data_IF_400445155156
#
_entry.id   IF_400445155156
#
_cell.length_a   1.000
_cell.length_b   1.000
_cell.length_c   1.000
_cell.angle_alpha   90.00
_cell.angle_beta   90.00
_cell.angle_gamma   90.00
#
_symmetry.space_group_name_H-M   'P 1'
#
loop_
_entity.id
_entity.type
_entity.pdbx_description
1 polymer ?
#
# COMPACT_ATOMS: atom_id res chain seq x y z
N UNK A 1 -31.47 19.61 -29.73
CA UNK A 1 -30.02 19.51 -28.76
C UNK A 1 -30.03 18.40 -27.85
N UNK A 2 -28.95 17.47 -28.29
CA UNK A 2 -28.86 16.11 -27.37
C UNK A 2 -27.57 16.75 -26.85
N UNK A 3 -27.82 16.55 -25.35
CA UNK A 3 -27.15 16.79 -24.07
C UNK A 3 -26.51 15.66 -24.16
N UNK A 4 -25.26 15.49 -24.61
CA UNK A 4 -24.34 14.54 -24.66
C UNK A 4 -24.11 14.24 -22.87
N UNK A 5 -24.39 13.10 -22.10
CA UNK A 5 -24.08 13.14 -20.65
C UNK A 5 -22.58 13.03 -20.74
N UNK A 6 -22.09 13.83 -20.34
CA UNK A 6 -20.74 14.47 -19.85
C UNK A 6 -19.69 13.35 -19.40
N UNK A 7 -19.11 12.48 -20.23
CA UNK A 7 -17.67 11.42 -20.37
C UNK A 7 -17.37 11.24 -18.96
N UNK A 8 -17.82 12.16 -17.93
CA UNK A 8 -16.74 12.02 -17.04
C UNK A 8 -18.30 11.89 -15.62
N UNK A 9 -19.15 11.26 -15.38
CA UNK A 9 -19.86 10.75 -14.47
C UNK A 9 -18.75 9.82 -13.62
N UNK A 10 -17.56 10.61 -12.82
CA UNK A 10 -17.14 9.77 -11.88
C UNK A 10 -18.25 9.28 -10.52
N UNK A 11 -18.38 7.97 -10.39
CA UNK A 11 -19.19 7.01 -9.85
C UNK A 11 -18.39 7.75 -8.95
N UNK A 12 -19.53 8.26 -7.72
CA UNK A 12 -19.03 8.32 -6.38
C UNK A 12 -19.90 7.36 -5.32
N UNK A 13 -19.36 7.33 -4.25
CA UNK A 13 -19.94 6.54 -3.08
C UNK A 13 -20.02 7.33 -1.88
N UNK A 14 -20.82 7.03 -1.43
CA UNK A 14 -21.26 7.86 -0.05
C UNK A 14 -20.78 6.97 0.81
N UNK A 15 -19.70 7.12 1.86
CA UNK A 15 -19.24 6.57 2.91
C UNK A 15 -19.85 6.30 4.20
N UNK A 16 -20.16 7.94 4.52
CA UNK A 16 -20.85 8.20 5.52
C UNK A 16 -21.62 9.77 5.37
N UNK A 17 -22.25 10.06 6.00
CA UNK A 17 -23.17 11.11 5.75
C UNK A 17 -21.96 12.77 5.45
N UNK A 18 -22.14 13.08 4.38
CA UNK A 18 -21.80 14.11 3.86
C UNK A 18 -20.02 13.85 3.12
N UNK A 19 -20.04 12.42 3.36
CA UNK A 19 -18.27 12.12 3.13
C UNK A 19 -18.66 11.15 1.20
N UNK A 20 -18.22 11.77 0.61
CA UNK A 20 -18.12 11.71 -1.18
C UNK A 20 -16.91 10.73 -1.42
N UNK A 21 -16.76 10.12 -1.84
CA UNK A 21 -15.26 9.46 -2.45
C UNK A 21 -15.74 8.85 -3.62
N UNK A 22 -14.46 9.37 -4.72
CA UNK A 22 -14.56 8.92 -6.26
C UNK A 22 -14.25 6.95 -5.74
N UNK A 23 -15.10 6.09 -6.75
CA UNK A 23 -14.77 5.08 -6.74
C UNK A 23 -13.62 4.54 -6.77
N UNK A 24 -12.59 5.27 -8.14
CA UNK A 24 -11.19 5.35 -8.14
C UNK A 24 -10.52 5.41 -6.76
N UNK A 25 -10.57 6.71 -6.57
CA UNK A 25 -9.81 6.98 -5.11
C UNK A 25 -9.94 5.74 -4.23
N UNK A 26 -11.34 4.93 -3.52
CA UNK A 26 -11.11 4.06 -2.84
C UNK A 26 -10.97 2.15 -3.64
N UNK A 27 -10.80 2.84 -4.67
CA UNK A 27 -9.94 1.24 -5.30
C UNK A 27 -8.66 0.84 -5.32
N UNK A 28 -7.65 2.41 -5.56
CA UNK A 28 -6.88 2.65 -5.22
C UNK A 28 -6.24 1.88 -3.53
N UNK A 29 -7.07 3.46 -2.74
CA UNK A 29 -6.81 3.01 -1.57
C UNK A 29 -7.26 1.31 -1.13
N UNK A 30 -7.63 0.53 -1.22
CA UNK A 30 -8.17 -0.94 -0.81
C UNK A 30 -7.02 -1.50 -1.80
N UNK A 31 -6.39 -1.30 -2.64
CA UNK A 31 -5.29 -1.88 -3.58
C UNK A 31 -3.73 -1.30 -2.68
N UNK A 32 -4.07 -0.41 -2.00
CA UNK A 32 -2.53 0.38 -1.56
C UNK A 32 -3.02 -1.13 -0.06
N UNK A 33 -3.82 -0.90 0.52
CA UNK A 33 -4.16 -1.47 1.60
C UNK A 33 -3.67 -2.88 1.80
N UNK A 34 -4.57 -3.27 0.56
CA UNK A 34 -3.88 -5.33 -0.08
C UNK A 34 -2.45 -4.98 0.24
N UNK A 35 -1.87 -4.16 -0.52
CA UNK A 35 -0.38 -4.25 -0.74
C UNK A 35 0.03 -4.15 0.50
N UNK A 36 -0.15 -3.18 1.39
CA UNK A 36 0.63 -2.67 2.27
C UNK A 36 0.80 -3.80 3.37
N UNK A 37 -0.68 -4.87 3.53
CA UNK A 37 -0.71 -6.21 3.98
C UNK A 37 0.06 -7.14 3.64
N UNK A 38 0.12 -7.70 2.11
CA UNK A 38 1.08 -8.71 1.78
C UNK A 38 2.55 -8.48 1.63
N UNK A 39 3.14 -7.20 1.61
CA UNK A 39 4.35 -6.94 1.66
C UNK A 39 4.46 -7.28 3.05
N UNK A 40 3.91 -7.01 4.14
CA UNK A 40 4.11 -6.74 5.57
C UNK A 40 4.36 -7.86 5.77
N UNK A 41 3.45 -8.82 6.09
CA UNK A 41 3.29 -10.09 6.11
C UNK A 41 4.26 -11.06 5.42
N UNK A 42 4.84 -10.54 4.17
CA UNK A 42 6.01 -11.58 3.59
C UNK A 42 7.21 -11.30 4.10
N UNK A 43 7.94 -9.75 4.68
CA UNK A 43 9.00 -9.28 5.16
C UNK A 43 8.72 -9.80 7.01
N UNK A 44 7.65 -9.69 7.01
CA UNK A 44 7.62 -10.05 8.57
C UNK A 44 8.29 -11.28 8.61
N UNK A 45 7.36 -12.27 7.69
CA UNK A 45 7.98 -13.92 7.99
C UNK A 45 9.08 -14.21 7.44
N UNK A 46 9.84 -13.63 6.54
CA UNK A 46 11.08 -14.15 6.29
C UNK A 46 12.09 -13.32 7.21
N UNK A 47 11.74 -12.21 7.34
CA UNK A 47 12.78 -11.75 8.72
C UNK A 47 12.78 -12.78 9.82
N UNK A 48 11.38 -13.47 10.47
CA UNK A 48 11.52 -14.04 11.73
C UNK A 48 12.19 -15.32 11.05
N UNK A 49 12.05 -16.03 9.90
CA UNK A 49 12.27 -17.28 9.57
C UNK A 49 14.16 -17.56 9.82
N UNK A 50 14.46 -15.90 9.86
CA UNK A 50 15.95 -16.06 9.41
C UNK A 50 16.71 -15.49 10.60
N UNK A 51 15.64 -15.36 12.23
CA UNK A 51 15.75 -14.83 13.48
C UNK A 51 15.86 -13.30 13.66
N UNK A 52 15.52 -12.16 12.89
CA UNK A 52 15.76 -11.05 12.67
C UNK A 52 15.22 -10.83 14.12
N UNK A 53 15.79 -9.87 14.78
CA UNK A 53 15.22 -9.15 16.24
C UNK A 53 14.31 -8.17 15.47
N UNK A 54 14.32 -7.52 13.87
CA UNK A 54 13.89 -6.27 13.44
C UNK A 54 12.92 -6.56 12.64
N UNK A 55 11.91 -8.08 12.87
CA UNK A 55 11.40 -8.39 12.05
C UNK A 55 10.05 -7.89 11.31
N UNK A 56 9.71 -6.98 13.04
CA UNK A 56 8.69 -6.02 13.12
C UNK A 56 8.66 -4.83 12.61
N UNK A 57 10.24 -4.20 12.46
CA UNK A 57 9.91 -3.14 11.68
C UNK A 57 10.31 -3.34 9.80
N UNK A 58 10.71 -4.76 9.79
CA UNK A 58 10.34 -4.83 8.37
C UNK A 58 9.46 -4.98 8.11
N UNK A 59 8.51 -5.87 8.73
CA UNK A 59 6.87 -5.92 8.23
C UNK A 59 6.19 -4.64 8.49
N UNK A 60 6.39 -3.78 9.27
CA UNK A 60 5.49 -2.83 9.48
C UNK A 60 6.18 -1.62 8.77
N UNK A 61 7.35 -1.39 9.71
CA UNK A 61 8.34 -0.22 8.66
C UNK A 61 7.89 0.29 7.36
N UNK A 62 8.91 -0.91 6.84
CA UNK A 62 8.50 -1.10 5.31
C UNK A 62 7.39 -0.74 4.12
N UNK A 63 5.95 -1.48 4.73
CA UNK A 63 5.37 -0.52 4.14
C UNK A 63 4.41 0.44 4.17
N UNK A 64 4.57 1.14 5.34
CA UNK A 64 4.27 2.47 5.98
C UNK A 64 5.03 3.55 5.12
N UNK A 65 6.41 3.08 4.16
CA UNK A 65 7.11 4.15 3.52
C UNK A 65 5.89 4.53 2.26
N UNK A 66 5.00 3.40 1.50
CA UNK A 66 4.37 4.22 0.90
C UNK A 66 3.93 5.48 0.79
N UNK A 67 4.06 6.03 1.86
CA UNK A 67 3.19 8.05 2.27
C UNK A 67 4.26 8.50 1.85
N UNK A 68 5.44 7.99 1.46
CA UNK A 68 6.70 8.73 1.18
C UNK A 68 6.27 8.76 -0.83
N UNK A 69 5.91 7.56 -0.71
CA UNK A 69 5.96 7.29 -2.33
C UNK A 69 6.14 5.66 -2.91
N UNK A 70 5.83 4.88 -3.92
CA UNK A 70 5.94 3.28 -4.06
C UNK A 70 7.41 3.30 -4.48
N UNK A 71 8.04 4.21 -5.23
CA UNK A 71 9.63 4.07 -5.32
C UNK A 71 10.07 4.03 -4.18
N UNK A 72 9.65 4.83 -3.22
CA UNK A 72 10.73 4.95 -1.84
C UNK A 72 9.92 3.56 -1.13
N UNK A 73 8.97 2.68 -1.16
CA UNK A 73 8.85 1.62 -0.69
C UNK A 73 9.72 0.76 -1.46
N UNK A 74 9.98 0.79 -2.93
CA UNK A 74 10.25 0.02 -3.25
C UNK A 74 12.28 -0.08 -2.87
N UNK A 75 12.50 1.15 -3.09
CA UNK A 75 14.18 0.94 -2.36
C UNK A 75 14.31 0.29 -1.24
N UNK A 76 13.62 0.73 0.25
CA UNK A 76 12.98 0.16 1.41
C UNK A 76 13.42 -1.40 1.16
N UNK A 77 12.42 -2.06 0.18
CA UNK A 77 12.27 -3.51 0.39
C UNK A 77 14.00 -4.17 -0.33
N UNK A 78 14.23 -3.27 -1.20
CA UNK A 78 15.63 -3.58 -1.86
C UNK A 78 16.89 -3.60 -0.67
N UNK A 79 16.81 -2.59 -0.03
CA UNK A 79 18.02 -2.67 1.27
C UNK A 79 17.52 -3.89 2.21
N UNK A 80 16.14 -3.87 2.23
CA UNK A 80 15.71 -5.28 2.75
C UNK A 80 16.51 -6.30 2.69
N UNK A 81 16.43 -6.35 1.27
CA UNK A 81 16.96 -7.65 0.21
C UNK A 81 18.48 -7.85 0.14
N UNK A 82 18.85 -6.72 0.22
CA UNK A 82 20.44 -6.28 0.25
C UNK A 82 21.10 -7.06 1.73
N UNK A 83 20.13 -6.43 3.07
CA UNK A 83 21.12 -6.85 4.29
C UNK A 83 20.17 -8.17 4.68
N UNK A 84 19.64 -8.96 4.53
CA UNK A 84 18.41 -10.02 5.06
C UNK A 84 19.44 -11.36 5.40
N UNK A 85 20.67 -11.43 4.33
CA UNK A 85 21.63 -12.18 4.39
C UNK A 85 22.84 -12.04 5.28
N UNK A 86 23.04 -10.96 5.94
CA UNK A 86 23.97 -10.24 6.68
C UNK A 86 23.86 -10.16 8.14
N UNK A 87 22.63 -10.50 8.43
CA UNK A 87 21.81 -10.40 9.57
C UNK A 87 22.45 -12.04 10.67
#
# INVERSE_FOLDING_TARGET
MIDWPSIMQVMTYEIFPGIVVAQDELLIFIALLILWATVGRWMYNDAKSRGSKWAWQWGYGTPLTIIAGLDVMLLVIVIYLLLRDSE
#
